data_IF_438761287688
#
_entry.id   IF_438761287688
#
_cell.length_a   1.000
_cell.length_b   1.000
_cell.length_c   1.000
_cell.angle_alpha   90.00
_cell.angle_beta   90.00
_cell.angle_gamma   90.00
#
_symmetry.space_group_name_H-M   'P 1'
#
loop_
_entity.id
_entity.type
_entity.pdbx_description
1 polymer ?
#
# COMPACT_ATOMS: atom_id res chain seq x y z
N UNK A 1 -28.44 4.97 49.04
CA UNK A 1 -28.24 4.22 47.71
C UNK A 1 -29.20 4.55 47.23
N UNK A 2 -29.59 4.37 45.41
CA UNK A 2 -30.51 4.27 44.65
C UNK A 2 -29.97 5.34 43.58
N UNK A 3 -30.09 4.82 42.29
CA UNK A 3 -29.71 5.66 41.17
C UNK A 3 -31.23 6.01 40.08
N UNK A 4 -30.39 7.19 39.36
CA UNK A 4 -30.67 7.41 38.32
C UNK A 4 -32.38 8.03 37.84
N UNK A 5 -32.70 8.86 36.32
CA UNK A 5 -31.54 9.06 35.48
C UNK A 5 -31.72 10.76 35.52
N UNK A 6 -30.23 11.25 34.61
CA UNK A 6 -30.14 12.56 34.40
C UNK A 6 -31.13 12.53 32.51
N UNK A 7 -32.00 12.72 31.55
CA UNK A 7 -31.94 12.64 30.79
C UNK A 7 -31.21 13.00 29.40
N UNK A 8 -31.30 11.44 28.62
CA UNK A 8 -30.66 11.29 27.07
C UNK A 8 -30.49 12.86 26.47
N UNK A 9 -28.93 13.86 26.65
CA UNK A 9 -28.50 14.37 25.34
C UNK A 9 -28.17 13.68 24.04
N UNK A 10 -29.44 13.86 23.49
CA UNK A 10 -29.13 12.91 21.97
C UNK A 10 -28.28 13.76 21.34
N UNK A 11 -27.12 13.44 21.55
CA UNK A 11 -26.05 14.07 20.53
C UNK A 11 -26.58 14.19 19.33
N UNK A 12 -27.54 15.29 18.97
CA UNK A 12 -27.27 15.78 17.26
C UNK A 12 -26.17 16.32 16.33
N UNK A 13 -25.98 15.28 15.77
CA UNK A 13 -24.70 15.73 15.01
C UNK A 13 -24.99 16.76 14.30
N UNK A 14 -24.08 17.94 14.04
CA UNK A 14 -24.21 19.19 13.34
C UNK A 14 -24.72 18.39 11.52
N UNK A 15 -25.74 19.37 11.23
CA UNK A 15 -26.06 19.65 10.27
C UNK A 15 -25.05 19.78 9.04
N UNK A 16 -24.31 19.20 8.45
CA UNK A 16 -22.91 19.91 7.21
C UNK A 16 -21.66 18.91 7.16
N UNK A 17 -22.05 17.51 8.13
CA UNK A 17 -21.19 16.29 7.41
C UNK A 17 -22.06 15.53 6.88
N UNK A 18 -22.80 16.58 5.40
CA UNK A 18 -22.31 15.79 4.21
C UNK A 18 -21.03 15.11 4.21
N UNK A 19 -20.94 13.99 4.86
CA UNK A 19 -19.87 12.72 4.37
C UNK A 19 -20.23 13.20 2.85
N UNK A 20 -19.36 13.88 1.91
CA UNK A 20 -19.06 13.67 1.26
C UNK A 20 -17.94 12.15 1.24
N UNK A 21 -18.50 11.16 1.31
CA UNK A 21 -18.14 10.16 0.44
C UNK A 21 -17.40 10.43 -0.47
N UNK A 22 -16.49 11.15 -1.01
CA UNK A 22 -15.50 10.83 -2.55
C UNK A 22 -15.43 9.67 -3.21
N UNK A 23 -17.01 8.88 -2.82
CA UNK A 23 -17.43 7.85 -3.98
C UNK A 23 -16.53 8.29 -5.05
N UNK A 24 -14.83 8.18 -5.09
CA UNK A 24 -14.66 8.22 -6.57
C UNK A 24 -15.07 7.46 -6.93
N UNK A 25 -15.85 7.73 -8.09
CA UNK A 25 -16.07 6.50 -9.24
C UNK A 25 -15.08 5.56 -9.22
N UNK A 26 -15.36 3.98 -9.14
CA UNK A 26 -14.34 3.03 -8.85
C UNK A 26 -14.57 3.34 -10.78
N UNK A 27 -14.46 3.59 -11.42
CA UNK A 27 -14.47 3.84 -12.88
C UNK A 27 -13.48 2.63 -13.77
N UNK A 28 -14.16 1.51 -13.69
CA UNK A 28 -13.54 0.34 -14.55
C UNK A 28 -13.08 -0.78 -13.36
N UNK A 29 -13.35 -1.76 -13.35
CA UNK A 29 -12.52 -3.25 -13.74
C UNK A 29 -11.61 -3.12 -14.79
N UNK A 30 -10.44 -2.02 -14.68
CA UNK A 30 -9.29 -2.16 -15.39
C UNK A 30 -8.37 -1.45 -14.32
N UNK A 31 -7.72 -2.10 -13.86
CA UNK A 31 -6.55 -2.36 -12.55
C UNK A 31 -5.62 -1.40 -12.96
N UNK A 32 -5.47 0.37 -12.24
CA UNK A 32 -5.04 1.14 -12.37
C UNK A 32 -3.38 0.40 -12.85
N UNK A 33 -2.85 0.95 -13.69
CA UNK A 33 -1.91 0.55 -14.15
C UNK A 33 -0.53 1.04 -13.01
N UNK A 34 -0.64 1.95 -12.57
CA UNK A 34 0.27 2.04 -11.24
C UNK A 34 -0.25 1.42 -10.38
N UNK A 35 -0.97 1.34 -9.70
CA UNK A 35 -1.34 0.66 -9.04
C UNK A 35 -1.33 -0.95 -8.96
N UNK A 36 -1.04 -1.62 -9.83
CA UNK A 36 -0.72 -2.95 -9.93
C UNK A 36 0.54 -2.99 -10.32
N UNK A 37 1.55 -1.83 -10.64
CA UNK A 37 2.86 -1.70 -11.17
C UNK A 37 3.38 -1.50 -9.23
N UNK A 38 2.93 -0.68 -8.80
CA UNK A 38 3.00 -0.60 -7.37
C UNK A 38 3.29 -1.72 -6.25
N UNK A 39 2.15 -2.39 -6.68
CA UNK A 39 1.63 -4.21 -5.71
C UNK A 39 3.15 -5.24 -6.16
N UNK A 40 3.30 -5.18 -7.39
CA UNK A 40 4.32 -5.77 -7.94
C UNK A 40 6.04 -5.97 -7.26
N UNK A 41 6.18 -4.39 -7.51
CA UNK A 41 7.10 -3.88 -6.59
C UNK A 41 6.87 -3.83 -4.98
N UNK A 42 6.05 -3.80 -4.16
CA UNK A 42 5.61 -3.66 -2.91
C UNK A 42 5.88 -5.29 -2.68
N UNK A 43 5.14 -6.60 -3.47
CA UNK A 43 5.95 -7.94 -3.01
C UNK A 43 7.09 -8.77 -3.56
N UNK A 44 7.63 -7.88 -4.23
CA UNK A 44 9.29 -8.23 -4.91
C UNK A 44 10.03 -7.58 -3.71
N UNK A 45 9.98 -6.48 -3.27
CA UNK A 45 10.53 -6.00 -2.06
C UNK A 45 10.23 -6.65 -0.46
N UNK A 46 9.02 -7.29 -0.26
CA UNK A 46 8.53 -8.05 0.70
C UNK A 46 9.39 -9.72 0.84
N UNK A 47 9.74 -9.78 -0.47
CA UNK A 47 10.47 -11.17 -0.61
C UNK A 47 11.71 -11.02 -0.48
N UNK A 48 12.24 -10.02 -0.97
CA UNK A 48 13.50 -9.51 -0.63
C UNK A 48 14.01 -9.50 0.88
N UNK A 49 13.10 -8.40 1.87
CA UNK A 49 12.65 -8.65 3.33
C UNK A 49 12.62 -9.62 4.17
N UNK A 50 12.12 -11.05 3.49
CA UNK A 50 12.22 -11.74 4.05
C UNK A 50 13.02 -12.58 3.89
N UNK A 51 13.39 -12.89 2.84
CA UNK A 51 15.22 -13.53 2.87
C UNK A 51 16.40 -12.75 3.50
N UNK A 52 16.67 -11.12 3.25
CA UNK A 52 17.55 -11.06 4.68
C UNK A 52 17.24 -11.06 5.96
N UNK A 53 15.91 -11.16 6.25
CA UNK A 53 15.24 -11.38 7.89
C UNK A 53 15.78 -12.03 8.74
N UNK A 54 16.84 -13.71 7.99
CA UNK A 54 17.98 -14.26 8.83
C UNK A 54 18.96 -13.42 9.02
N UNK A 55 19.24 -12.60 8.46
CA UNK A 55 20.89 -11.69 8.98
C UNK A 55 20.46 -10.83 9.57
N UNK A 56 19.54 -10.02 9.57
CA UNK A 56 19.23 -9.30 10.98
C UNK A 56 19.32 -9.92 12.43
N UNK A 57 18.19 -10.82 12.19
CA UNK A 57 18.36 -12.14 13.35
C UNK A 57 19.49 -12.84 14.00
N UNK A 58 20.47 -12.65 13.01
CA UNK A 58 21.83 -13.20 13.57
C UNK A 58 21.69 -14.84 13.39
N UNK A 59 20.37 -15.28 12.83
CA UNK A 59 20.34 -16.36 12.79
C UNK A 59 21.68 -17.34 11.75
N UNK A 60 22.31 -18.35 12.39
CA UNK A 60 23.48 -19.06 11.85
C UNK A 60 22.75 -19.92 10.69
N UNK A 61 22.16 -19.19 9.73
CA UNK A 61 21.66 -20.03 8.48
C UNK A 61 22.51 -19.72 7.36
N UNK A 62 22.87 -20.99 6.55
CA UNK A 62 24.16 -20.24 5.42
C UNK A 62 23.24 -19.36 4.14
N UNK A 63 23.71 -18.60 4.13
CA UNK A 63 23.20 -16.81 3.14
C UNK A 63 23.73 -17.62 1.46
N UNK A 64 22.26 -18.10 0.99
CA UNK A 64 22.51 -17.96 -0.16
C UNK A 64 22.30 -16.35 -1.03
N UNK A 65 23.73 -16.44 -1.59
CA UNK A 65 24.17 -14.56 -1.98
C UNK A 65 23.62 -14.91 -3.25
N UNK A 66 23.24 -16.08 -3.83
CA UNK A 66 22.64 -15.86 -5.47
C UNK A 66 21.51 -15.96 -5.32
N UNK A 67 20.42 -16.37 -4.31
CA UNK A 67 18.85 -16.30 -4.65
C UNK A 67 18.91 -14.88 -3.70
N UNK A 68 19.93 -13.99 -2.96
CA UNK A 68 19.72 -12.47 -2.96
C UNK A 68 19.95 -11.92 -3.62
N UNK A 69 20.94 -12.13 -4.66
CA UNK A 69 21.05 -11.05 -5.58
C UNK A 69 20.21 -11.41 -6.51
N UNK A 70 19.37 -12.34 -7.16
CA UNK A 70 18.67 -12.99 -7.49
C UNK A 70 16.90 -12.06 -7.69
N UNK A 71 16.67 -11.92 -6.24
CA UNK A 71 15.84 -11.27 -5.46
C UNK A 71 15.69 -10.03 -5.55
N UNK A 72 16.97 -8.89 -4.94
CA UNK A 72 17.57 -7.70 -5.49
C UNK A 72 17.55 -7.03 -7.23
N UNK A 73 17.87 -8.15 -8.45
CA UNK A 73 17.59 -7.76 -9.67
C UNK A 73 15.86 -7.41 -9.56
N UNK A 74 15.13 -8.87 -9.05
CA UNK A 74 13.98 -8.52 -9.46
C UNK A 74 13.20 -7.21 -8.45
N UNK A 75 13.49 -6.86 -7.24
CA UNK A 75 13.27 -5.40 -6.87
C UNK A 75 13.52 -4.34 -7.99
N UNK A 76 14.96 -4.25 -8.47
CA UNK A 76 15.03 -3.30 -8.71
C UNK A 76 14.23 -2.94 -10.39
N UNK A 77 14.15 -4.23 -10.83
CA UNK A 77 13.21 -4.58 -12.02
C UNK A 77 11.71 -4.01 -11.86
N UNK A 78 11.41 -4.44 -11.01
CA UNK A 78 10.11 -3.94 -10.56
C UNK A 78 9.56 -2.17 -10.20
N UNK A 79 10.79 -2.07 -9.49
CA UNK A 79 11.04 -0.68 -8.70
C UNK A 79 11.21 0.69 -10.10
N UNK A 80 12.05 0.35 -11.41
CA UNK A 80 11.84 0.58 -12.34
C UNK A 80 10.76 0.71 -13.42
N UNK A 81 9.91 -0.64 -13.34
CA UNK A 81 8.43 -0.45 -14.27
C UNK A 81 7.74 0.52 -13.71
N UNK A 82 7.80 -0.01 -12.18
CA UNK A 82 6.80 1.12 -11.37
C UNK A 82 6.64 2.96 -11.62
N UNK A 83 7.94 3.03 -11.20
CA UNK A 83 9.10 4.36 -12.08
C UNK A 83 8.29 4.79 -13.28
N UNK A 84 8.61 4.24 -14.70
CA UNK A 84 8.18 4.17 -15.49
C UNK A 84 6.75 4.33 -15.54
N UNK A 85 5.82 3.31 -15.38
CA UNK A 85 4.20 3.72 -15.35
C UNK A 85 3.85 4.73 -14.96
N UNK A 86 4.21 5.16 -13.19
CA UNK A 86 4.23 6.11 -13.12
C UNK A 86 4.47 7.38 -13.49
N UNK A 87 5.42 7.74 -14.14
CA UNK A 87 5.88 8.81 -14.88
C UNK A 87 5.02 9.03 -16.14
N UNK A 88 4.60 7.83 -17.23
CA UNK A 88 3.58 7.81 -18.47
C UNK A 88 2.25 8.09 -17.45
N UNK A 89 1.91 7.80 -16.78
CA UNK A 89 0.46 7.84 -16.57
C UNK A 89 0.26 9.71 -16.00
N UNK A 90 1.21 10.41 -15.20
CA UNK A 90 1.20 11.62 -14.64
C UNK A 90 1.81 12.81 -16.23
N UNK A 91 1.78 12.22 -17.35
CA UNK A 91 1.99 12.68 -18.83
C UNK A 91 0.78 12.86 -19.56
N UNK A 92 0.03 11.71 -19.23
CA UNK A 92 -1.10 12.20 -20.09
C UNK A 92 -2.33 12.98 -19.46
N UNK A 93 -2.11 13.44 -18.21
CA UNK A 93 -2.87 14.61 -17.62
C UNK A 93 -3.07 15.76 -17.01
N UNK A 94 -1.77 15.98 -18.06
CA UNK A 94 -1.49 17.18 -18.36
C UNK A 94 -1.87 18.34 -19.20
N UNK A 95 -3.24 18.79 -20.02
CA UNK A 95 -3.11 19.66 -21.08
C UNK A 95 -5.07 20.76 -20.61
#
# INVERSE_FOLDING_TARGET
>A
MERHPVPDRRWLPPPGHAQRERHYPVKGQDTDPVAQALEVWLDARSRLEAAMEPIFQRISTPLDLVQLNDLRIEENVAWDRFRTVRLTDTTEGGQ
#
